data_IF_033565154180
#
_entry.id   IF_033565154180
#
_cell.length_a   1.000
_cell.length_b   1.000
_cell.length_c   1.000
_cell.angle_alpha   90.00
_cell.angle_beta   90.00
_cell.angle_gamma   90.00
#
_symmetry.space_group_name_H-M   'P 1'
#
loop_
_entity.id
_entity.type
_entity.pdbx_description
1 polymer ?
#
# COMPACT_ATOMS: atom_id res chain seq x y z
N UNK A 1 -7.38 15.62 20.99
CA UNK A 1 -7.83 15.49 20.02
C UNK A 1 -9.30 14.87 19.81
N UNK A 2 -10.47 15.40 19.21
CA UNK A 2 -11.37 14.54 18.95
C UNK A 2 -11.33 13.93 17.96
N UNK A 3 -12.36 13.29 17.93
CA UNK A 3 -12.41 11.94 16.63
C UNK A 3 -12.59 12.30 14.94
N UNK A 4 -13.27 13.28 14.69
CA UNK A 4 -13.38 14.25 13.55
C UNK A 4 -11.92 15.24 13.43
N UNK A 5 -11.14 15.69 14.33
CA UNK A 5 -9.67 15.79 14.06
C UNK A 5 -8.65 15.02 13.98
N UNK A 6 -9.27 13.66 14.71
CA UNK A 6 -7.63 12.43 14.00
C UNK A 6 -8.53 12.30 12.81
N UNK A 7 -9.36 12.06 12.18
CA UNK A 7 -9.75 12.04 10.95
C UNK A 7 -9.26 12.77 9.55
N UNK A 8 -9.53 14.17 10.18
CA UNK A 8 -9.19 15.13 9.09
C UNK A 8 -7.43 15.10 9.02
N UNK A 9 -6.99 15.07 10.15
CA UNK A 9 -5.04 14.93 9.83
C UNK A 9 -4.71 13.65 9.23
N UNK A 10 -5.22 12.48 9.77
CA UNK A 10 -4.77 11.10 8.87
C UNK A 10 -5.03 11.16 7.49
N UNK A 11 -6.54 12.00 7.21
CA UNK A 11 -6.43 12.13 5.62
C UNK A 11 -5.61 12.87 5.24
N UNK A 12 -5.72 14.81 4.87
CA UNK A 12 -4.77 15.03 5.29
C UNK A 12 -3.35 14.52 4.48
N UNK A 13 -2.57 13.88 6.02
CA UNK A 13 -1.38 13.33 5.67
C UNK A 13 -1.15 12.21 4.75
N UNK A 14 -1.77 11.56 4.47
CA UNK A 14 -2.12 10.46 3.63
C UNK A 14 -2.87 11.05 2.01
N UNK A 15 -2.59 12.14 1.89
CA UNK A 15 -3.09 12.69 0.88
C UNK A 15 -4.53 12.44 0.24
N UNK A 16 -5.50 12.12 0.94
CA UNK A 16 -6.87 11.97 -0.12
C UNK A 16 -7.58 13.11 0.19
N UNK A 17 -7.10 14.17 1.54
CA UNK A 17 -7.64 15.10 1.58
C UNK A 17 -6.90 16.44 0.41
N UNK A 18 -6.06 16.30 0.79
CA UNK A 18 -4.81 17.25 -0.32
C UNK A 18 -3.93 16.41 -0.92
N UNK A 19 -4.45 15.76 -2.25
CA UNK A 19 -3.26 15.26 -2.99
C UNK A 19 -1.77 16.01 -3.17
N UNK A 20 -1.24 15.29 -3.34
CA UNK A 20 0.19 15.51 -3.54
C UNK A 20 0.59 16.11 -4.40
N UNK A 21 1.06 17.21 -4.94
CA UNK A 21 1.72 17.68 -6.47
C UNK A 21 2.91 16.68 -6.98
N UNK A 22 3.81 15.83 -6.56
CA UNK A 22 4.65 15.22 -6.57
C UNK A 22 3.86 13.68 -6.74
N UNK A 23 3.99 12.66 -7.52
CA UNK A 23 4.07 11.58 -7.51
C UNK A 23 4.87 10.71 -6.70
N UNK A 24 6.20 11.13 -6.76
CA UNK A 24 6.93 10.72 -5.36
C UNK A 24 6.85 10.53 -4.17
N UNK A 25 6.16 11.59 -3.76
CA UNK A 25 5.68 12.50 -2.60
C UNK A 25 4.67 11.27 -2.27
N UNK A 26 3.24 10.76 -2.83
CA UNK A 26 2.60 10.16 -2.61
C UNK A 26 2.90 8.51 -2.47
N UNK A 27 3.95 8.20 -2.89
CA UNK A 27 4.22 7.05 -2.40
C UNK A 27 5.53 6.66 -1.18
N UNK A 28 6.04 7.89 -1.02
CA UNK A 28 7.33 7.57 -0.37
C UNK A 28 6.24 8.41 0.98
N UNK A 29 5.18 9.31 1.11
CA UNK A 29 4.52 9.88 2.19
C UNK A 29 3.44 8.13 3.01
N UNK A 30 3.01 7.48 2.37
CA UNK A 30 2.34 6.15 2.49
C UNK A 30 3.30 5.07 2.76
N UNK A 31 4.67 5.37 1.71
CA UNK A 31 5.86 4.04 2.24
C UNK A 31 5.51 2.74 1.20
N UNK A 32 4.83 2.97 0.32
CA UNK A 32 4.27 2.02 -0.85
C UNK A 32 2.68 1.80 -0.71
N UNK A 33 2.74 1.78 -2.18
CA UNK A 33 1.13 1.38 -2.23
C UNK A 33 1.09 0.11 -2.38
N UNK A 34 -0.04 -0.58 -1.66
CA UNK A 34 -0.19 -2.31 -2.00
C UNK A 34 -1.10 -2.68 -3.41
N UNK A 35 -0.01 -3.90 -3.96
CA UNK A 35 -0.01 -3.37 -5.24
C UNK A 35 -0.37 -5.02 -5.90
N UNK A 36 -1.35 -6.18 -4.83
CA UNK A 36 -1.51 -7.36 -4.90
C UNK A 36 -1.93 -7.25 -6.76
N UNK A 37 -2.89 -6.44 -7.05
CA UNK A 37 -3.81 -6.01 -8.19
C UNK A 37 -2.97 -4.58 -8.44
N UNK A 38 -1.77 -4.93 -9.50
CA UNK A 38 -1.14 -3.75 -10.13
C UNK A 38 -2.27 -2.84 -10.67
N UNK A 39 -3.52 -2.75 -11.32
CA UNK A 39 -4.29 -1.86 -11.83
C UNK A 39 -4.83 -1.18 -10.58
N UNK A 40 -5.03 -1.85 -9.20
CA UNK A 40 -5.26 -1.41 -8.15
C UNK A 40 -4.46 -0.32 -7.49
N UNK A 41 -3.23 -0.52 -8.09
CA UNK A 41 -2.06 -0.18 -7.14
C UNK A 41 -2.01 1.42 -7.96
N UNK A 42 -2.00 1.59 -9.21
CA UNK A 42 -2.15 2.56 -10.23
C UNK A 42 -3.71 3.40 -10.13
N UNK A 43 -4.46 2.87 -9.48
CA UNK A 43 -5.66 3.84 -9.04
C UNK A 43 -5.42 4.46 -7.90
N UNK A 44 -4.87 3.47 -7.06
CA UNK A 44 -4.65 4.34 -5.48
C UNK A 44 -3.41 5.35 -5.60
N UNK A 45 -2.56 5.26 -6.19
CA UNK A 45 -1.65 6.40 -6.58
C UNK A 45 -1.93 7.49 -7.42
N UNK A 46 -3.21 7.49 -8.40
CA UNK A 46 -4.16 8.52 -9.04
C UNK A 46 -4.50 9.23 -7.63
N UNK A 47 -5.64 8.69 -7.06
CA UNK A 47 -6.16 9.01 -5.86
C UNK A 47 -5.39 9.75 -4.90
N UNK A 48 -4.20 9.59 -4.99
CA UNK A 48 -3.21 10.23 -3.59
C UNK A 48 -2.73 11.72 -4.57
N UNK A 49 -2.63 11.42 -5.60
CA UNK A 49 -2.07 12.98 -6.42
C UNK A 49 -2.73 13.94 -7.57
N UNK A 50 -2.13 14.76 -7.26
CA UNK A 50 -2.95 15.86 -8.41
C UNK A 50 -2.25 15.37 -10.06
N UNK A 51 -3.47 15.47 -10.71
CA UNK A 51 -3.16 15.08 -12.23
C UNK A 51 -1.92 13.95 -12.64
N UNK A 52 -2.29 13.02 -11.40
CA UNK A 52 -1.56 12.06 -12.24
C UNK A 52 -2.08 10.96 -13.60
N UNK A 53 -1.26 10.94 -14.61
CA UNK A 53 -1.98 10.06 -15.38
C UNK A 53 -0.92 8.89 -15.56
N UNK A 54 -1.23 7.63 -16.29
CA UNK A 54 -1.12 7.12 -16.61
C UNK A 54 0.57 6.68 -17.16
N UNK A 55 0.94 7.72 -18.15
CA UNK A 55 1.77 7.96 -18.99
C UNK A 55 3.10 8.27 -18.07
N UNK A 56 2.71 9.46 -17.05
CA UNK A 56 3.58 9.52 -15.89
C UNK A 56 4.28 8.14 -15.33
N UNK A 57 3.33 7.64 -14.58
CA UNK A 57 3.18 6.52 -13.39
C UNK A 57 4.29 5.64 -14.83
N UNK A 58 4.19 5.42 -16.11
CA UNK A 58 4.95 3.93 -16.91
C UNK A 58 6.32 4.48 -17.17
N UNK A 59 6.40 6.06 -17.35
CA UNK A 59 7.58 7.10 -17.24
C UNK A 59 8.42 6.43 -16.37
N UNK A 60 7.90 7.17 -14.99
CA UNK A 60 8.99 6.74 -13.80
C UNK A 60 8.72 4.68 -13.17
N UNK A 61 8.20 4.34 -14.15
CA UNK A 61 8.15 2.50 -13.92
C UNK A 61 9.36 1.95 -14.96
N UNK A 62 9.15 3.04 -16.25
CA UNK A 62 10.84 2.33 -17.10
C UNK A 62 12.01 2.83 -16.40
N UNK A 63 12.04 4.13 -15.93
CA UNK A 63 13.30 4.77 -15.21
C UNK A 63 13.71 4.56 -13.66
N UNK A 64 12.75 2.88 -13.52
CA UNK A 64 13.35 2.09 -11.88
C UNK A 64 13.05 3.07 -11.26
N UNK A 65 12.47 4.20 -11.43
CA UNK A 65 11.78 5.10 -9.90
C UNK A 65 11.08 4.20 -9.40
N UNK A 66 10.29 4.07 -9.57
CA UNK A 66 9.20 2.68 -8.92
C UNK A 66 9.72 1.55 -9.47
N UNK A 67 9.30 0.84 -8.04
CA UNK A 67 9.51 -0.98 -7.95
C UNK A 67 8.39 -1.53 -7.54
N UNK A 68 8.24 -3.01 -8.05
CA UNK A 68 7.13 -3.69 -7.25
C UNK A 68 7.70 -4.44 -6.65
N UNK A 69 7.37 -5.24 -5.42
CA UNK A 69 8.52 -5.93 -4.17
C UNK A 69 7.51 -6.30 -3.31
N UNK A 70 7.89 -7.56 -2.54
CA UNK A 70 7.29 -7.38 -1.46
C UNK A 70 7.70 -6.70 0.39
N UNK A 71 7.15 -6.18 0.50
CA UNK A 71 7.15 -5.21 1.78
C UNK A 71 6.70 -5.51 3.04
N UNK A 72 5.70 -4.46 3.24
CA UNK A 72 4.92 -4.68 4.85
C UNK A 72 4.22 -5.68 4.60
N UNK A 73 4.46 -6.76 6.05
CA UNK A 73 3.74 -7.92 5.93
C UNK A 73 3.93 -9.14 5.03
N UNK A 74 4.82 -8.51 4.60
CA UNK A 74 5.26 -9.85 3.19
C UNK A 74 3.94 -9.62 2.40
N UNK A 75 3.39 -8.35 1.84
CA UNK A 75 2.71 -8.45 1.06
C UNK A 75 3.21 -7.44 -0.45
N UNK A 76 2.65 -7.49 -1.49
CA UNK A 76 3.26 -7.08 -2.89
C UNK A 76 2.70 -5.39 -2.80
N UNK A 77 4.13 -4.81 -2.94
CA UNK A 77 3.50 -2.79 -2.92
C UNK A 77 4.33 -2.11 -4.20
N UNK A 78 4.03 -0.92 -4.54
CA UNK A 78 5.14 -0.34 -5.42
C UNK A 78 5.31 0.40 -4.53
N UNK A 79 6.76 0.59 -4.40
CA UNK A 79 7.58 1.80 -3.96
C UNK A 79 8.64 2.81 -4.70
N UNK A 80 9.08 3.34 -4.11
CA UNK A 80 10.33 4.45 -4.51
C UNK A 80 11.36 3.30 -4.48
N UNK A 81 12.21 3.48 -4.85
CA UNK A 81 13.49 2.29 -5.09
C UNK A 81 13.83 2.54 -3.73
N UNK A 82 14.37 3.65 -2.96
CA UNK A 82 14.66 3.71 -1.69
C UNK A 82 13.93 3.67 -1.00
N UNK A 83 12.59 3.37 -0.65
CA UNK A 83 11.48 3.28 -0.09
C UNK A 83 11.36 1.89 0.16
N UNK A 84 11.65 1.12 -0.91
CA UNK A 84 11.60 -0.81 -1.02
C UNK A 84 13.15 -1.36 -0.20
N UNK A 85 14.29 -0.33 -0.29
CA UNK A 85 15.00 -0.77 0.68
C UNK A 85 15.13 -0.57 1.91
N UNK A 86 14.75 0.79 2.24
CA UNK A 86 14.41 1.34 3.66
C UNK A 86 13.28 -0.21 4.44
N UNK A 87 12.46 -0.43 3.63
CA UNK A 87 11.48 -1.57 4.48
C UNK A 87 12.05 -2.94 4.51
N UNK A 88 12.67 -2.99 3.27
CA UNK A 88 13.80 -4.82 3.73
C UNK A 88 14.70 -4.43 4.54
N UNK A 89 15.31 -3.44 4.71
CA UNK A 89 16.29 -3.01 5.85
C UNK A 89 15.90 -3.38 6.99
N UNK A 90 14.73 -2.91 7.16
CA UNK A 90 13.99 -2.34 8.60
C UNK A 90 13.88 -3.77 8.88
N UNK A 91 13.88 -4.62 7.99
CA UNK A 91 12.97 -6.33 8.13
C UNK A 91 14.07 -7.22 7.96
N UNK A 92 15.56 -6.55 8.17
CA UNK A 92 16.70 -7.59 7.18
C UNK A 92 17.03 -8.86 8.22
N UNK A 93 16.38 -8.59 9.85
CA UNK A 93 16.78 -9.44 10.77
C UNK A 93 15.54 -10.67 11.06
N UNK A 94 14.57 -10.66 10.24
CA UNK A 94 13.28 -11.17 10.60
C UNK A 94 13.60 -12.68 9.82
N UNK A 95 13.60 -13.81 10.59
CA UNK A 95 13.61 -15.21 10.05
C UNK A 95 12.37 -14.95 9.03
N UNK A 96 12.70 -16.21 8.28
CA UNK A 96 11.22 -15.97 6.92
C UNK A 96 10.86 -17.46 7.96
N UNK A 97 9.33 -17.37 8.05
CA UNK A 97 8.40 -18.40 8.86
C UNK A 97 8.76 -19.23 7.99
N UNK A 98 8.66 -20.81 8.50
CA UNK A 98 8.80 -22.30 7.84
C UNK A 98 7.50 -22.66 6.99
N UNK A 99 6.76 -22.00 7.16
CA UNK A 99 5.53 -22.25 6.76
C UNK A 99 5.33 -21.26 4.97
N UNK A 100 6.26 -20.40 4.64
CA UNK A 100 6.80 -19.88 3.99
C UNK A 100 7.52 -21.12 2.95
N UNK A 101 7.89 -21.81 3.24
CA UNK A 101 9.19 -22.64 2.26
C UNK A 101 8.55 -23.98 1.65
N UNK A 102 7.27 -24.05 1.70
CA UNK A 102 5.93 -25.12 1.49
C UNK A 102 6.41 -26.30 1.94
N UNK A 103 7.29 -26.71 2.97
CA UNK A 103 8.16 -27.80 3.07
C UNK A 103 9.20 -28.59 2.58
N UNK A 104 9.63 -26.84 1.50
CA UNK A 104 10.75 -27.39 0.53
C UNK A 104 11.52 -26.26 0.69
N UNK A 105 11.99 -26.22 1.85
CA UNK A 105 12.93 -25.43 2.36
C UNK A 105 14.58 -25.55 1.01
N UNK A 106 15.09 -26.50 1.60
CA UNK A 106 16.22 -27.02 0.70
C UNK A 106 16.63 -26.66 -0.44
N UNK A 107 15.13 -27.17 -1.48
CA UNK A 107 15.33 -27.00 -2.70
C UNK A 107 15.25 -25.50 -3.26
N UNK A 108 14.13 -24.85 -2.52
CA UNK A 108 13.60 -23.28 -2.56
C UNK A 108 14.97 -22.22 -2.37
N UNK A 109 15.82 -22.65 -1.49
CA UNK A 109 17.31 -22.10 -1.36
C UNK A 109 17.96 -22.57 -2.45
N UNK A 110 18.50 -23.94 -2.75
CA UNK A 110 19.33 -24.11 -3.96
C UNK A 110 18.75 -23.30 -4.96
N UNK A 111 17.19 -23.12 -5.66
CA UNK A 111 16.85 -22.29 -6.60
C UNK A 111 17.25 -21.13 -6.56
N UNK A 112 16.86 -20.03 -5.40
CA UNK A 112 17.15 -19.10 -5.17
C UNK A 112 18.83 -18.62 -5.34
N UNK A 113 19.57 -19.59 -4.74
CA UNK A 113 20.98 -19.07 -4.97
C UNK A 113 21.26 -19.30 -6.73
N UNK A 114 20.97 -20.16 -7.31
CA UNK A 114 21.12 -19.79 -8.92
C UNK A 114 20.72 -18.64 -9.31
N UNK A 115 19.45 -18.55 -9.17
CA UNK A 115 18.62 -16.95 -9.31
C UNK A 115 19.49 -15.76 -8.91
N UNK A 116 20.08 -15.92 -7.72
CA UNK A 116 20.93 -14.78 -7.14
C UNK A 116 22.89 -15.48 -8.19
N UNK A 117 22.80 -15.58 -8.73
CA UNK A 117 24.07 -15.86 -9.28
C UNK A 117 23.75 -15.37 -10.97
N UNK A 118 22.49 -15.69 -10.94
CA UNK A 118 22.18 -15.30 -12.54
C UNK A 118 22.20 -13.68 -12.70
N UNK A 119 21.79 -13.08 -11.35
CA UNK A 119 21.75 -11.41 -11.03
C UNK A 119 23.18 -11.07 -10.72
N UNK A 120 24.35 -11.98 -10.84
CA UNK A 120 25.72 -11.33 -10.06
C UNK A 120 26.18 -11.00 -11.81
N UNK A 121 25.40 -11.44 -12.98
CA UNK A 121 26.23 -11.39 -14.12
C UNK A 121 24.93 -10.66 -14.88
N UNK A 122 23.68 -10.79 -14.76
CA UNK A 122 22.87 -10.22 -15.77
C UNK A 122 21.99 -8.89 -14.69
N UNK A 123 22.18 -7.83 -14.47
CA UNK A 123 21.26 -6.51 -13.62
C UNK A 123 19.73 -6.95 -14.12
N UNK A 124 19.34 -7.21 -14.65
CA UNK A 124 17.98 -7.73 -15.44
C UNK A 124 17.96 -8.73 -16.24
N UNK A 125 16.64 -9.46 -15.75
CA UNK A 125 16.09 -11.13 -15.97
C UNK A 125 14.92 -11.06 -16.33
N UNK A 126 14.79 -11.80 -17.75
CA UNK A 126 13.27 -12.01 -17.96
C UNK A 126 12.70 -13.27 -17.50
N UNK A 127 10.97 -13.55 -17.13
CA UNK A 127 10.71 -14.84 -16.57
C UNK A 127 11.30 -15.78 -17.63
N UNK A 128 11.12 -16.00 -18.62
CA UNK A 128 11.23 -16.73 -19.78
C UNK A 128 12.95 -17.44 -19.34
N UNK A 129 13.88 -16.66 -19.42
CA UNK A 129 15.18 -16.85 -19.11
C UNK A 129 15.27 -17.51 -18.00
N UNK A 130 15.31 -16.88 -16.84
CA UNK A 130 15.22 -17.58 -15.65
C UNK A 130 14.44 -19.11 -15.53
N UNK A 131 13.63 -19.18 -16.03
CA UNK A 131 12.41 -20.82 -15.74
C UNK A 131 13.66 -21.74 -16.80
N UNK A 132 14.22 -20.78 -18.12
CA UNK A 132 14.79 -21.97 -19.33
C UNK A 132 16.49 -22.64 -18.13
N UNK A 133 16.78 -21.54 -17.51
CA UNK A 133 17.94 -22.01 -17.36
C UNK A 133 17.69 -23.10 -15.80
N UNK A 134 16.95 -22.60 -14.97
CA UNK A 134 15.89 -23.37 -13.90
C UNK A 134 15.71 -24.85 -14.30
N UNK A 135 15.20 -25.24 -15.44
CA UNK A 135 14.63 -26.26 -16.07
C UNK A 135 15.88 -27.14 -16.68
N UNK A 136 16.96 -26.63 -16.67
CA UNK A 136 18.37 -27.53 -17.03
C UNK A 136 18.90 -27.81 -16.08
N UNK A 137 19.61 -26.47 -15.34
CA UNK A 137 19.77 -27.04 -13.49
C UNK A 137 19.01 -27.83 -12.83
N UNK A 138 17.79 -28.16 -12.99
CA UNK A 138 16.89 -28.94 -12.08
C UNK A 138 16.06 -29.55 -12.98
N UNK A 139 16.22 -30.85 -13.65
CA UNK A 139 15.33 -31.31 -14.57
C UNK A 139 14.40 -32.49 -13.88
N UNK A 140 14.23 -32.15 -12.69
CA UNK A 140 13.20 -33.26 -11.86
C UNK A 140 12.40 -32.60 -11.12
N UNK A 141 12.75 -31.13 -10.67
CA UNK A 141 12.52 -29.97 -9.93
C UNK A 141 10.58 -29.59 -10.33
N UNK A 142 9.48 -29.93 -9.58
CA UNK A 142 8.37 -29.27 -10.47
C UNK A 142 8.43 -27.61 -9.87
N UNK A 143 9.26 -27.07 -11.04
CA UNK A 143 9.16 -25.60 -10.77
C UNK A 143 7.83 -24.73 -11.42
N UNK A 144 6.59 -25.50 -10.53
CA UNK A 144 5.52 -24.55 -11.08
C UNK A 144 5.11 -23.23 -10.56
N UNK A 145 4.24 -22.17 -10.73
CA UNK A 145 4.13 -21.31 -10.89
C UNK A 145 4.52 -20.62 -9.08
N UNK A 146 3.93 -21.90 -8.06
CA UNK A 146 3.82 -20.97 -6.56
C UNK A 146 4.92 -21.44 -6.36
N UNK A 147 6.00 -22.10 -6.90
CA UNK A 147 7.48 -22.68 -5.96
C UNK A 147 8.03 -21.33 -6.85
N UNK A 148 7.92 -21.23 -7.59
CA UNK A 148 8.95 -19.72 -8.22
C UNK A 148 8.43 -18.87 -7.36
N UNK A 149 7.07 -18.25 -7.14
CA UNK A 149 6.71 -17.42 -5.94
C UNK A 149 7.35 -17.57 -4.84
N UNK A 150 7.44 -18.04 -4.06
CA UNK A 150 8.08 -18.55 -3.14
C UNK A 150 9.95 -17.81 -3.24
N UNK A 151 9.93 -18.68 -4.32
CA UNK A 151 11.75 -18.30 -4.40
C UNK A 151 12.24 -17.03 -4.73
N UNK A 152 11.17 -16.35 -5.28
CA UNK A 152 11.53 -14.64 -5.68
C UNK A 152 10.96 -14.19 -4.48
N UNK A 153 10.14 -14.27 -3.59
CA UNK A 153 9.80 -13.70 -2.14
C UNK A 153 10.89 -14.02 -1.65
N UNK A 154 11.74 -15.19 -1.35
CA UNK A 154 12.39 -15.53 -0.10
C UNK A 154 13.84 -14.47 -0.57
N UNK A 155 13.89 -14.25 -1.78
CA UNK A 155 15.17 -13.48 -2.91
C UNK A 155 14.88 -11.81 -2.40
N UNK A 156 13.65 -11.47 -2.57
CA UNK A 156 13.15 -10.34 -2.22
C UNK A 156 13.20 -9.91 -0.89
N UNK A 157 12.72 -10.63 -0.04
CA UNK A 157 12.68 -10.56 1.51
C UNK A 157 14.40 -10.58 1.98
N UNK A 158 14.93 -10.85 1.19
CA UNK A 158 16.72 -10.40 1.59
C UNK A 158 17.19 -9.15 0.55
N UNK A 159 16.35 -8.85 0.03
CA UNK A 159 16.87 -7.61 -0.68
C UNK A 159 17.67 -7.80 -1.82
N UNK A 160 18.35 -9.00 -2.69
CA UNK A 160 18.53 -9.31 -3.62
C UNK A 160 18.32 -8.82 -4.93
N UNK A 161 16.31 -8.43 -5.11
CA UNK A 161 15.90 -8.13 -6.14
C UNK A 161 14.91 -7.58 -5.71
N UNK A 162 14.01 -6.89 -6.74
CA UNK A 162 12.52 -6.24 -6.95
C UNK A 162 12.11 -6.62 -8.31
N UNK A 163 11.29 -6.66 -8.29
CA UNK A 163 10.42 -6.55 -10.00
C UNK A 163 10.31 -5.09 -10.30
N UNK A 164 10.81 -4.51 -11.78
CA UNK A 164 9.83 -4.16 -12.53
C UNK A 164 8.66 -3.54 -12.07
N UNK A 165 8.55 -2.63 -11.50
CA UNK A 165 6.65 -2.03 -11.51
C UNK A 165 5.57 -2.53 -12.18
N UNK A 166 5.44 -2.87 -13.57
CA UNK A 166 4.78 -3.26 -14.91
C UNK A 166 4.72 -4.90 -14.75
N UNK A 167 5.73 -5.57 -14.02
CA UNK A 167 5.57 -6.90 -13.77
C UNK A 167 3.94 -7.32 -13.61
N UNK A 168 3.63 -8.31 -14.18
CA UNK A 168 2.91 -9.32 -13.79
C UNK A 168 2.59 -10.89 -12.82
N UNK A 169 1.98 -11.46 -12.55
CA UNK A 169 2.55 -12.76 -12.07
C UNK A 169 2.92 -13.83 -13.15
N UNK A 170 2.79 -13.71 -14.32
CA UNK A 170 2.93 -14.38 -15.21
C UNK A 170 3.79 -13.93 -16.55
N UNK A 171 4.24 -12.70 -16.43
CA UNK A 171 5.52 -12.33 -17.15
C UNK A 171 5.68 -11.28 -16.30
N UNK A 172 7.01 -11.67 -15.83
CA UNK A 172 7.94 -10.73 -14.75
C UNK A 172 8.68 -10.24 -15.41
N UNK A 173 9.14 -9.41 -14.67
CA UNK A 173 10.86 -9.05 -15.07
C UNK A 173 11.72 -8.52 -13.64
N UNK A 174 12.85 -9.32 -13.36
CA UNK A 174 13.66 -8.71 -12.21
C UNK A 174 14.76 -8.50 -12.10
N UNK A 175 14.72 -7.23 -11.03
CA UNK A 175 16.00 -6.37 -11.74
C UNK A 175 16.75 -6.81 -9.93
N UNK A 176 18.13 -6.84 -9.80
CA UNK A 176 19.05 -7.02 -9.28
C UNK A 176 19.53 -5.83 -8.00
N UNK A 177 19.16 -5.94 -7.02
CA UNK A 177 19.68 -4.84 -5.95
C UNK A 177 20.62 -5.87 -4.49
N UNK A 178 21.12 -4.87 -4.28
CA UNK A 178 22.15 -5.26 -2.96
C UNK A 178 21.82 -5.10 -1.52
N UNK A 179 21.51 -5.80 -0.65
CA UNK A 179 20.88 -5.93 0.87
C UNK A 179 22.17 -5.14 1.33
N UNK A 180 21.31 -4.09 1.71
CA UNK A 180 22.06 -2.85 2.30
C UNK A 180 21.60 -3.26 3.95
N UNK A 181 23.36 -2.88 5.17
CA UNK A 181 22.94 -3.39 6.42
C UNK A 181 23.02 -2.09 6.58
N UNK A 182 22.09 -1.78 7.66
CA UNK A 182 21.74 -0.21 8.40
C UNK A 182 20.93 -0.78 9.48
N UNK A 183 22.02 -0.71 11.05
CA UNK A 183 21.36 -0.33 11.85
C UNK A 183 20.09 0.42 12.50
N UNK A 184 20.53 1.50 11.91
CA UNK A 184 19.17 2.83 12.02
C UNK A 184 17.46 2.28 11.31
N UNK A 185 17.55 1.81 10.74
CA UNK A 185 16.53 1.11 9.42
C UNK A 185 15.54 1.26 9.98
N UNK A 186 14.93 0.63 11.28
CA UNK A 186 13.73 0.66 12.09
C UNK A 186 13.62 2.44 12.77
N UNK A 187 13.97 2.78 12.97
CA UNK A 187 14.22 4.29 13.50
C UNK A 187 13.52 4.99 12.28
N UNK A 188 14.18 4.55 11.27
CA UNK A 188 14.54 6.01 10.08
C UNK A 188 12.66 5.16 9.31
N UNK A 189 12.35 3.90 9.27
CA UNK A 189 11.13 3.07 9.06
C UNK A 189 9.48 4.12 10.08
N UNK A 190 10.14 3.84 11.32
CA UNK A 190 8.81 4.51 11.79
C UNK A 190 8.79 5.98 12.00
N UNK A 191 9.45 6.53 12.02
CA UNK A 191 9.80 8.01 11.57
C UNK A 191 8.76 8.55 9.90
N UNK A 192 9.48 7.75 8.64
CA UNK A 192 9.00 7.82 7.38
C UNK A 192 7.26 7.63 7.79
N UNK A 193 6.87 5.98 8.54
CA UNK A 193 5.51 6.19 8.88
C UNK A 193 4.91 6.90 9.38
N UNK A 194 5.31 7.52 10.88
CA UNK A 194 4.60 8.69 10.68
C UNK A 194 4.52 9.72 10.53
N UNK A 195 5.35 10.13 9.15
CA UNK A 195 5.02 10.85 8.76
C UNK A 195 4.04 11.20 7.93
N UNK A 196 3.00 9.85 7.16
CA UNK A 196 2.15 9.71 6.45
C UNK A 196 0.65 8.98 7.31
N UNK A 197 0.95 8.62 8.96
CA UNK A 197 0.39 8.30 9.30
C UNK A 197 -0.11 8.51 10.68
N UNK A 198 0.50 9.70 10.99
CA UNK A 198 0.52 10.52 12.39
C UNK A 198 -0.83 10.90 12.33
N UNK A 199 -1.86 11.31 13.81
CA UNK A 199 -1.01 10.94 14.75
C UNK A 199 -1.52 9.09 14.63
N UNK A 200 -0.15 8.24 15.17
CA UNK A 200 -0.48 6.81 15.19
C UNK A 200 0.11 6.34 16.64
N UNK A 201 -0.11 4.65 16.46
CA UNK A 201 -0.10 3.87 18.02
C UNK A 201 1.12 3.49 18.10
N UNK A 202 2.13 2.87 18.51
CA UNK A 202 3.02 1.68 18.70
C UNK A 202 2.54 0.30 17.20
N UNK A 203 0.73 0.16 18.33
CA UNK A 203 -0.19 -1.25 18.03
C UNK A 203 0.27 -0.91 16.55
N UNK A 204 -0.45 0.46 16.03
CA UNK A 204 -0.59 1.01 13.97
C UNK A 204 0.30 0.29 13.72
N UNK A 205 1.52 0.86 13.86
CA UNK A 205 2.91 0.42 13.31
C UNK A 205 3.14 -0.90 13.52
N UNK A 206 3.37 -1.21 14.41
CA UNK A 206 3.72 -2.90 14.62
C UNK A 206 2.40 -3.90 13.47
N UNK A 207 1.24 -3.99 13.78
CA UNK A 207 0.19 -4.27 12.52
C UNK A 207 -0.27 -3.81 11.11
N UNK A 208 0.79 -2.31 10.87
CA UNK A 208 1.25 -2.53 9.40
C UNK A 208 2.25 -2.79 8.85
N UNK A 209 3.68 -2.76 9.79
CA UNK A 209 4.70 -2.97 9.03
C UNK A 209 4.64 -4.51 9.13
N UNK A 210 4.06 -5.33 10.03
CA UNK A 210 3.92 -6.77 10.24
C UNK A 210 5.62 -6.52 11.27
N UNK A 211 6.46 -5.99 11.84
CA UNK A 211 7.65 -6.33 12.46
C UNK A 211 7.55 -6.92 14.12
N UNK A 212 8.34 -7.33 14.46
CA UNK A 212 7.52 -7.98 15.75
C UNK A 212 7.88 -6.52 16.96
N UNK A 213 7.03 -6.87 17.83
CA UNK A 213 7.01 -5.70 18.68
C UNK A 213 7.94 -5.79 19.86
N UNK A 214 8.74 -6.58 19.93
CA UNK A 214 9.58 -6.49 20.59
C UNK A 214 11.16 -5.54 19.79
N UNK A 215 11.09 -6.22 18.81
CA UNK A 215 12.23 -5.75 18.31
C UNK A 215 11.65 -3.61 17.69
N UNK A 216 10.30 -3.46 17.34
CA UNK A 216 9.65 -2.06 17.68
C UNK A 216 9.89 -1.02 18.37
N UNK A 217 9.06 -1.49 19.81
CA UNK A 217 8.80 -1.43 20.75
C UNK A 217 10.25 -0.10 21.52
N UNK A 218 11.71 -0.22 21.83
CA UNK A 218 12.38 -0.01 22.71
C UNK A 218 12.70 1.49 21.46
N UNK A 219 12.56 1.17 19.98
CA UNK A 219 12.67 2.59 19.12
C UNK A 219 11.47 3.24 18.91
N UNK A 220 10.13 2.82 19.52
CA UNK A 220 9.65 3.28 19.12
C UNK A 220 9.35 4.63 20.33
N UNK A 221 9.59 4.28 21.63
CA UNK A 221 9.63 4.57 22.63
C UNK A 221 10.49 6.15 23.06
N UNK A 222 11.90 5.64 22.15
CA UNK A 222 12.55 6.45 22.28
C UNK A 222 12.35 8.12 21.64
N UNK A 223 11.06 7.57 20.01
CA UNK A 223 10.79 8.32 19.15
C UNK A 223 9.23 9.56 19.88
N UNK A 224 9.03 8.49 20.59
CA UNK A 224 7.80 9.03 21.50
C UNK A 224 7.66 9.89 22.35
N UNK A 225 8.70 9.75 22.88
CA UNK A 225 9.75 10.95 24.26
C UNK A 225 10.22 12.21 23.30
N UNK A 226 10.58 12.09 22.32
CA UNK A 226 10.92 13.27 21.24
C UNK A 226 9.64 13.82 21.13
N UNK A 227 8.58 13.61 21.03
CA UNK A 227 7.63 14.37 20.15
C UNK A 227 6.35 14.70 20.89
N UNK A 228 5.51 15.04 20.48
CA UNK A 228 3.86 15.47 21.20
C UNK A 228 3.53 13.96 20.85
N UNK A 229 2.86 14.11 22.15
CA UNK A 229 2.07 12.65 22.72
C UNK A 229 0.86 12.91 22.86
N UNK A 230 -0.57 12.47 22.38
CA UNK A 230 -1.81 12.90 23.03
C UNK A 230 -2.00 11.71 24.58
N UNK A 231 -2.07 12.59 25.12
CA UNK A 231 -1.60 11.79 26.77
C UNK A 231 -2.63 10.61 27.16
N UNK A 232 -4.31 11.03 26.58
CA UNK A 232 -5.49 9.92 26.86
C UNK A 232 -5.10 8.36 25.74
N UNK A 233 -4.39 9.27 24.52
CA UNK A 233 -4.19 7.73 23.38
C UNK A 233 -2.75 7.35 22.97
N UNK A 234 -2.15 7.54 23.61
CA UNK A 234 -0.73 7.10 23.62
C UNK A 234 -0.31 7.22 21.92
N UNK A 235 -1.10 8.25 21.07
CA UNK A 235 -0.96 8.57 19.97
C UNK A 235 0.39 9.41 19.72
N UNK A 236 0.83 9.55 18.94
CA UNK A 236 2.23 10.08 18.57
C UNK A 236 2.14 10.43 17.28
N UNK A 237 2.50 12.38 17.15
CA UNK A 237 2.92 13.12 16.50
C UNK A 237 4.29 13.46 15.97
N UNK A 238 4.65 13.78 14.98
CA UNK A 238 5.79 14.06 14.71
C UNK A 238 5.05 15.93 14.93
N UNK A 239 4.17 16.69 13.66
CA UNK A 239 4.14 17.87 13.85
C UNK A 239 3.04 17.81 15.20
N UNK A 240 3.20 19.28 15.77
CA UNK A 240 2.28 20.14 16.55
C UNK A 240 1.41 20.96 15.52
N UNK A 241 0.02 20.63 15.93
CA UNK A 241 -0.95 21.28 15.67
C UNK A 241 -2.13 22.15 16.87
N UNK A 242 -2.15 23.45 15.83
CA UNK A 242 -2.64 24.38 16.85
C UNK A 242 -4.19 24.24 16.70
N UNK A 243 -4.73 24.61 17.64
CA UNK A 243 -6.36 24.67 17.62
C UNK A 243 -7.06 25.07 16.31
N UNK A 244 -6.79 25.93 15.85
CA UNK A 244 -7.25 26.43 14.57
C UNK A 244 -6.94 25.74 13.42
N UNK A 245 -5.62 25.02 13.29
CA UNK A 245 -5.18 24.15 12.27
C UNK A 245 -6.36 23.27 12.21
N UNK A 246 -6.46 22.28 13.49
CA UNK A 246 -7.41 21.45 13.19
C UNK A 246 -8.37 21.60 13.10
N UNK A 247 -9.13 22.80 13.48
CA UNK A 247 -10.68 23.04 13.58
C UNK A 247 -10.72 23.07 11.76
N UNK A 248 -10.01 24.31 11.26
CA UNK A 248 -9.85 24.26 9.45
C UNK A 248 -9.49 22.97 8.69
N UNK A 249 -8.93 22.11 9.40
CA UNK A 249 -8.59 20.70 8.44
C UNK A 249 -10.01 20.09 8.70
N UNK A 250 -10.59 20.04 9.99
CA UNK A 250 -11.90 19.46 10.23
C UNK A 250 -13.23 19.99 9.45
N UNK A 251 -13.73 21.50 8.93
CA UNK A 251 -14.07 21.88 8.23
C UNK A 251 -13.91 21.80 6.77
N UNK A 252 -12.97 21.57 6.48
CA UNK A 252 -12.49 20.92 4.97
C UNK A 252 -13.12 20.00 4.46
N UNK A 253 -12.43 18.74 5.74
CA UNK A 253 -13.14 17.02 5.43
C UNK A 253 -14.48 16.90 5.64
N UNK A 254 -14.98 18.06 6.63
CA UNK A 254 -16.60 18.41 6.80
C UNK A 254 -17.40 18.86 5.45
N UNK A 255 -16.94 19.71 4.29
CA UNK A 255 -17.36 20.10 3.50
C UNK A 255 -17.26 19.21 1.97
N UNK A 256 -16.37 17.83 2.15
CA UNK A 256 -15.79 17.01 1.14
C UNK A 256 -16.50 16.07 1.08
N UNK A 257 -16.37 15.30 -0.26
CA UNK A 257 -16.22 13.70 -0.61
C UNK A 257 -15.42 13.15 -1.41
N UNK A 258 -14.70 12.32 -0.54
CA UNK A 258 -13.63 11.68 -0.53
C UNK A 258 -13.62 10.14 -0.86
N UNK A 259 -13.31 9.64 -2.23
CA UNK A 259 -12.90 7.92 -2.27
C UNK A 259 -11.54 7.66 -1.72
N UNK A 260 -11.42 6.54 -1.83
CA UNK A 260 -10.44 5.42 -1.87
C UNK A 260 -10.53 4.56 -2.54
N UNK A 261 -9.11 3.78 -3.21
CA UNK A 261 -8.99 2.96 -3.90
C UNK A 261 -9.30 1.55 -2.60
N UNK A 262 -9.25 0.51 -3.34
CA UNK A 262 -9.14 -1.06 -2.57
C UNK A 262 -7.93 -1.29 -2.08
N UNK A 263 -7.69 -1.49 -0.60
CA UNK A 263 -6.50 -1.97 -0.43
C UNK A 263 -6.07 -0.29 0.06
N UNK A 264 -6.65 0.69 0.22
CA UNK A 264 -6.16 1.96 0.64
C UNK A 264 -5.46 2.22 1.80
N UNK A 265 -4.34 2.79 2.04
CA UNK A 265 -3.50 3.41 2.99
C UNK A 265 -4.44 3.73 4.27
N UNK A 266 -5.33 4.67 4.13
CA UNK A 266 -6.31 4.71 5.24
C UNK A 266 -7.00 3.45 5.93
N UNK A 267 -6.76 2.44 5.27
CA UNK A 267 -7.42 1.42 5.60
C UNK A 267 -6.47 0.28 6.29
N UNK A 268 -5.26 0.36 5.66
CA UNK A 268 -4.56 -1.19 5.86
C UNK A 268 -2.97 -0.53 6.85
N UNK A 269 -3.08 1.04 7.12
CA UNK A 269 -2.12 2.34 8.05
C UNK A 269 -2.68 1.57 9.48
N UNK A 270 -3.56 1.18 9.48
CA UNK A 270 -3.83 1.42 11.05
C UNK A 270 -4.32 0.10 12.05
N UNK A 271 -4.21 -0.19 13.28
CA UNK A 271 -4.73 -1.57 14.00
C UNK A 271 -6.14 -1.35 13.91
N UNK A 272 -6.53 -0.35 15.10
CA UNK A 272 -7.70 0.19 15.04
C UNK A 272 -8.36 1.03 13.95
N UNK A 273 -9.99 0.23 13.50
CA UNK A 273 -10.10 1.20 12.61
C UNK A 273 -11.21 2.28 13.28
N UNK A 274 -11.69 1.76 14.85
CA UNK A 274 -13.25 2.84 14.83
C UNK A 274 -13.05 4.34 14.70
N UNK A 275 -11.31 4.64 14.27
CA UNK A 275 -11.43 6.34 13.72
C UNK A 275 -12.12 6.88 12.80
N UNK A 276 -12.41 5.69 11.43
CA UNK A 276 -12.85 6.00 10.51
C UNK A 276 -14.10 5.00 10.78
N UNK A 277 -14.56 3.83 11.07
CA UNK A 277 -15.77 3.52 10.72
C UNK A 277 -16.00 2.73 12.09
N UNK A 278 -17.79 2.06 12.09
CA UNK A 278 -18.29 1.17 13.26
C UNK A 278 -17.51 0.04 12.89
N UNK A 279 -17.61 -1.19 13.74
CA UNK A 279 -17.06 -2.11 13.83
C UNK A 279 -18.33 -3.23 12.69
N UNK A 280 -19.51 -2.75 12.71
CA UNK A 280 -20.15 -3.43 12.33
C UNK A 280 -20.08 -3.51 10.42
N UNK A 281 -19.75 -1.68 10.37
CA UNK A 281 -19.01 -1.31 8.95
C UNK A 281 -18.06 -2.19 8.58
N UNK A 282 -16.93 -2.31 9.65
CA UNK A 282 -15.56 -3.38 9.22
C UNK A 282 -16.15 -5.21 8.59
N UNK A 283 -16.86 -5.44 8.99
CA UNK A 283 -17.34 -7.12 8.74
C UNK A 283 -17.60 -6.73 6.98
N UNK A 284 -18.02 -5.53 6.67
CA UNK A 284 -18.64 -5.18 4.88
C UNK A 284 -17.44 -5.14 4.22
N UNK A 285 -16.41 -4.06 4.51
CA UNK A 285 -15.41 -3.41 3.98
C UNK A 285 -13.88 -4.56 3.81
N UNK A 286 -14.18 -5.39 5.15
CA UNK A 286 -12.90 -6.71 4.62
C UNK A 286 -13.98 -7.88 4.57
N UNK A 287 -13.99 -8.34 2.72
CA UNK A 287 -14.43 -9.60 2.97
C UNK A 287 -13.82 -10.52 3.43
N UNK A 288 -14.32 -12.15 3.74
CA UNK A 288 -14.10 -13.13 3.71
C UNK A 288 -12.71 -13.74 3.00
N UNK A 289 -12.79 -13.45 1.59
CA UNK A 289 -11.48 -13.45 0.91
C UNK A 289 -10.31 -12.60 1.27
N UNK A 290 -10.95 -11.99 1.98
CA UNK A 290 -9.45 -10.80 2.51
C UNK A 290 -9.26 -9.73 1.24
N UNK A 291 -10.71 -9.71 0.72
CA UNK A 291 -10.69 -8.14 -0.38
C UNK A 291 -10.85 -6.85 0.67
N UNK A 292 -10.25 -6.16 0.57
CA UNK A 292 -10.98 -4.55 1.34
C UNK A 292 -11.63 -3.54 0.13
N UNK A 293 -12.57 -3.39 0.55
CA UNK A 293 -13.18 -2.72 -0.22
C UNK A 293 -12.96 -1.46 -0.58
N UNK A 294 -13.35 -0.39 -1.21
CA UNK A 294 -12.86 0.90 -1.78
C UNK A 294 -13.68 1.59 -0.86
N UNK A 295 -13.44 2.65 0.18
CA UNK A 295 -14.50 3.77 0.77
C UNK A 295 -14.86 5.06 0.01
N UNK A 296 -16.10 5.49 0.30
CA UNK A 296 -17.03 6.40 0.14
C UNK A 296 -16.47 6.91 1.71
N UNK A 297 -15.94 7.82 1.88
CA UNK A 297 -15.91 9.51 2.24
C UNK A 297 -16.63 10.44 2.02
N UNK A 298 -17.77 10.72 3.41
CA UNK A 298 -18.97 12.12 2.97
C UNK A 298 -19.18 12.69 4.15
N UNK A 299 -18.53 13.77 4.49
CA UNK A 299 -18.57 14.94 5.57
C UNK A 299 -17.78 14.29 6.77
N UNK A 300 -16.24 13.96 6.41
CA UNK A 300 -15.86 12.82 7.09
C UNK A 300 -15.89 11.77 7.84
N UNK A 301 -17.03 10.85 7.15
CA UNK A 301 -17.88 10.10 7.55
C UNK A 301 -17.46 8.38 6.82
N UNK A 302 -17.39 7.46 6.78
CA UNK A 302 -17.22 6.17 5.97
C UNK A 302 -19.04 6.40 5.72
N UNK A 303 -19.25 6.34 4.50
CA UNK A 303 -20.68 6.59 3.81
C UNK A 303 -20.82 5.26 2.92
N UNK A 304 -20.22 4.72 2.76
CA UNK A 304 -20.42 3.47 1.55
C UNK A 304 -19.03 2.82 1.36
N UNK A 305 -19.23 2.13 0.21
CA UNK A 305 -17.56 2.04 -0.84
C UNK A 305 -18.59 1.69 -2.10
N UNK A 306 -17.87 1.99 -3.16
CA UNK A 306 -17.82 1.64 -4.73
C UNK A 306 -16.76 0.31 -4.82
N UNK A 307 -17.30 0.37 -6.18
CA UNK A 307 -17.15 -1.22 -6.95
C UNK A 307 -17.28 -0.22 -8.15
N UNK A 308 -15.93 -1.27 -9.39
CA UNK A 308 -15.85 -1.32 -10.40
C UNK A 308 -16.26 -2.68 -11.23
N UNK A 309 -16.42 -2.69 -12.75
CA UNK A 309 -16.85 -3.57 -13.25
C UNK A 309 -16.34 -3.28 -15.00
N UNK A 310 -15.49 -3.63 -15.55
CA UNK A 310 -14.85 -2.87 -16.39
C UNK A 310 -15.56 -4.21 -17.56
N UNK A 311 -16.02 -3.48 -18.97
CA UNK A 311 -16.74 -3.74 -19.64
C UNK A 311 -16.35 -3.42 -21.04
N UNK A 312 -16.63 -4.05 -22.61
CA UNK A 312 -15.89 -3.49 -23.49
C UNK A 312 -15.56 -2.09 -24.02
N UNK A 313 -17.47 -1.49 -23.29
CA UNK A 313 -16.89 -0.09 -24.04
C UNK A 313 -16.95 0.90 -23.10
N UNK A 314 -17.15 0.44 -21.61
CA UNK A 314 -17.27 1.29 -20.37
C UNK A 314 -17.46 0.53 -18.94
N UNK A 315 -16.90 1.59 -18.29
CA UNK A 315 -17.03 0.71 -16.86
C UNK A 315 -18.00 1.08 -16.25
N UNK A 316 -18.69 0.14 -15.50
CA UNK A 316 -20.09 -0.02 -14.56
C UNK A 316 -19.50 0.39 -13.34
N UNK A 317 -19.49 1.54 -12.48
CA UNK A 317 -19.34 1.33 -11.03
C UNK A 317 -20.93 1.50 -10.43
N UNK A 318 -20.56 0.57 -9.07
CA UNK A 318 -21.87 0.38 -8.28
C UNK A 318 -21.49 1.70 -6.98
N UNK A 319 -22.37 2.23 -6.35
CA UNK A 319 -21.81 3.00 -5.28
C UNK A 319 -22.88 1.98 -4.35
N UNK A 320 -22.36 1.53 -3.31
CA UNK A 320 -23.08 0.85 -2.42
C UNK A 320 -22.89 1.74 -0.97
N UNK A 321 -23.72 2.17 -0.22
CA UNK A 321 -24.31 3.13 0.85
C UNK A 321 -24.92 2.40 1.46
N UNK A 322 -24.73 3.31 3.06
CA UNK A 322 -25.68 2.79 4.40
C UNK A 322 -26.40 4.02 4.45
N UNK A 323 -26.13 5.39 3.99
CA UNK A 323 -26.57 6.59 4.78
C UNK A 323 -26.99 7.19 3.18
N UNK A 324 -28.01 8.04 3.47
CA UNK A 324 -28.71 8.57 2.19
C UNK A 324 -27.62 9.64 1.60
N UNK A 325 -27.51 9.42 0.44
CA UNK A 325 -26.63 10.48 -0.14
C UNK A 325 -27.20 11.80 -0.81
N UNK A 326 -26.90 13.13 -0.59
CA UNK A 326 -27.33 14.08 -1.26
C UNK A 326 -27.45 13.81 -2.56
N UNK A 327 -28.44 15.04 -3.37
CA UNK A 327 -28.19 14.84 -4.86
C UNK A 327 -26.62 15.28 -4.95
N UNK A 328 -26.33 16.57 -4.31
CA UNK A 328 -25.06 17.50 -4.57
C UNK A 328 -23.69 15.98 -4.29
N UNK A 329 -23.57 15.39 -3.21
CA UNK A 329 -22.82 14.62 -3.09
C UNK A 329 -22.83 13.24 -3.76
N UNK A 330 -23.68 12.78 -4.99
CA UNK A 330 -23.90 12.58 -5.77
C UNK A 330 -23.32 12.89 -7.19
N UNK A 331 -23.74 14.13 -7.18
CA UNK A 331 -22.70 14.35 -8.41
C UNK A 331 -21.26 14.78 -8.08
N UNK A 332 -20.78 15.15 -6.93
CA UNK A 332 -19.74 14.99 -6.74
C UNK A 332 -18.99 13.49 -6.42
N UNK A 333 -19.73 12.45 -6.19
CA UNK A 333 -19.08 10.86 -6.52
C UNK A 333 -19.20 10.90 -7.72
N UNK A 334 -20.22 10.91 -8.78
CA UNK A 334 -19.96 11.10 -10.10
C UNK A 334 -18.67 11.31 -11.01
N UNK A 335 -18.87 13.10 -10.73
CA UNK A 335 -17.34 13.27 -10.87
C UNK A 335 -15.74 12.81 -11.33
N UNK A 336 -15.78 12.35 -9.45
CA UNK A 336 -15.13 11.64 -9.32
C UNK A 336 -14.49 10.40 -9.82
N UNK A 337 -15.40 9.56 -9.78
CA UNK A 337 -15.75 8.23 -10.72
C UNK A 337 -15.25 8.28 -11.77
N UNK A 338 -15.97 9.52 -12.92
CA UNK A 338 -15.41 9.78 -14.05
C UNK A 338 -14.36 9.82 -13.94
N UNK A 339 -13.41 10.98 -13.41
CA UNK A 339 -11.60 10.51 -13.52
C UNK A 339 -11.36 9.36 -13.63
N UNK A 340 -11.53 8.82 -12.52
CA UNK A 340 -11.01 7.49 -12.48
C UNK A 340 -11.46 6.51 -13.78
N UNK A 341 -12.39 6.73 -14.84
CA UNK A 341 -13.05 6.10 -16.04
C UNK A 341 -12.27 6.51 -17.06
N UNK A 342 -12.04 7.80 -17.12
CA UNK A 342 -10.88 8.82 -17.63
C UNK A 342 -9.06 8.22 -17.84
N UNK A 343 -8.52 8.19 -16.65
CA UNK A 343 -7.52 7.54 -16.40
C UNK A 343 -7.20 5.91 -16.68
N UNK A 344 -8.64 5.25 -16.99
CA UNK A 344 -8.30 4.00 -17.66
C UNK A 344 -8.90 3.72 -18.78
N UNK A 345 -9.21 5.20 -19.66
CA UNK A 345 -9.33 5.17 -21.00
C UNK A 345 -10.75 4.88 -21.35
N UNK A 346 -11.67 4.95 -20.33
CA UNK A 346 -12.78 4.35 -20.52
C UNK A 346 -13.67 5.94 -19.89
N UNK A 347 -15.64 5.15 -20.54
CA UNK A 347 -16.30 6.04 -19.93
C UNK A 347 -17.36 5.37 -18.85
N UNK A 348 -17.64 6.34 -18.17
CA UNK A 348 -18.27 6.04 -16.67
C UNK A 348 -19.91 5.26 -17.10
N UNK A 349 -20.63 4.47 -16.40
CA UNK A 349 -22.17 4.41 -16.10
C UNK A 349 -22.13 4.13 -14.32
N UNK A 350 -22.75 4.39 -13.62
CA UNK A 350 -23.12 4.77 -12.62
C UNK A 350 -24.79 4.08 -11.83
N UNK A 351 -24.51 3.13 -10.62
CA UNK A 351 -25.70 2.59 -9.99
C UNK A 351 -25.66 3.14 -8.52
N UNK A 352 -26.65 3.67 -8.40
CA UNK A 352 -26.56 3.67 -6.53
C UNK A 352 -27.71 2.47 -6.04
N UNK A 353 -26.94 1.75 -5.20
CA UNK A 353 -27.46 0.67 -4.09
C UNK A 353 -27.46 0.96 -2.58
N UNK A 354 -28.65 1.48 -2.17
CA UNK A 354 -28.93 1.60 -0.59
C UNK A 354 -28.51 0.10 -0.23
N UNK A 355 -27.66 -0.01 0.83
CA UNK A 355 -28.02 -1.37 2.00
C UNK A 355 -28.53 -1.52 2.94
N UNK A 356 -28.78 -2.46 3.36
CA UNK A 356 -29.84 -2.56 4.58
C UNK A 356 -28.91 -2.48 6.07
#
# INVERSE_FOLDING_TARGET
>A
MEIKQLRAVRLANQGLLHPFEDPTEAIERIVGIQSQQPQTAWLNWELHTQNANLDTIMKMAQQQQIVRAWGQRWTLHLFSLAGFQLVVNARSSEKIPAAYFLGQKDQILAVAEVIKQLLQQHTTLMCEDVLTELHQQFPTLDLDGRFIYVVLQVLTMKGYLYFDATSSTQNWRIIATKPQKGSKSVATLIRRYLKGFEPASLTDFVRWSGIKVSVVRPVWELIAKAHNQFEQSKLVNLRAYSQSQLQALTDELEAKVLIAAPFDASLTGYADKNWLMKPEMQKVMWTKNGILRAPIIINGNLTGYWTQQIKKNYIQFTINHWLVISKTNQNALKDKLTKIAQFQGSVPKFTFKKMN
#
